data_IF_826529829297
#
_entry.id   IF_826529829297
#
_cell.length_a   1.000
_cell.length_b   1.000
_cell.length_c   1.000
_cell.angle_alpha   90.00
_cell.angle_beta   90.00
_cell.angle_gamma   90.00
#
_symmetry.space_group_name_H-M   'P 1'
#
loop_
_entity.id
_entity.type
_entity.pdbx_description
1 polymer ?
#
# COMPACT_ATOMS: atom_id res chain seq x y z
N UNK A 1 24.83 -4.43 -16.18
CA UNK A 1 23.70 -4.23 -15.14
C UNK A 1 22.92 -5.95 -15.10
N UNK A 2 22.67 -5.80 -13.87
CA UNK A 2 21.40 -7.15 -13.82
C UNK A 2 20.30 -6.98 -14.23
N UNK A 3 19.25 -7.30 -14.46
CA UNK A 3 18.07 -7.59 -15.01
C UNK A 3 17.27 -6.93 -13.58
N UNK A 4 16.81 -5.92 -13.40
CA UNK A 4 15.55 -5.45 -12.49
C UNK A 4 14.54 -6.66 -12.00
N UNK A 5 14.53 -6.91 -11.28
CA UNK A 5 13.70 -8.39 -11.31
C UNK A 5 12.22 -8.18 -11.35
N UNK A 6 11.54 -8.50 -12.25
CA UNK A 6 10.02 -7.91 -12.66
C UNK A 6 9.42 -8.16 -11.03
N UNK A 7 9.54 -8.95 -10.62
CA UNK A 7 9.01 -8.83 -8.95
C UNK A 7 9.21 -7.48 -8.33
N UNK A 8 10.50 -7.28 -8.11
CA UNK A 8 11.02 -6.15 -7.45
C UNK A 8 10.14 -4.54 -7.49
N UNK A 9 10.04 -4.55 -9.19
CA UNK A 9 9.81 -3.31 -9.94
C UNK A 9 8.12 -3.23 -9.43
N UNK A 10 7.33 -4.59 -9.75
CA UNK A 10 5.88 -4.95 -9.23
C UNK A 10 5.61 -4.46 -8.09
N UNK A 11 6.77 -4.73 -7.15
CA UNK A 11 6.61 -4.12 -5.81
C UNK A 11 6.64 -2.85 -5.27
N UNK A 12 7.30 -2.08 -6.25
CA UNK A 12 7.17 -0.90 -5.87
C UNK A 12 6.18 -0.28 -6.16
N UNK A 13 5.87 -0.48 -8.14
CA UNK A 13 4.63 -0.15 -8.23
C UNK A 13 3.33 -0.03 -7.24
N UNK A 14 3.52 -1.07 -6.47
CA UNK A 14 2.03 -1.51 -6.02
C UNK A 14 2.68 -0.36 -4.29
N UNK A 15 4.02 -0.60 -4.02
CA UNK A 15 3.55 0.41 -2.53
C UNK A 15 3.58 2.23 -3.47
N UNK A 16 3.76 2.62 -4.27
CA UNK A 16 3.56 4.23 -4.93
C UNK A 16 2.24 3.91 -4.98
N UNK A 17 0.95 3.12 -5.50
CA UNK A 17 -0.46 2.68 -5.80
C UNK A 17 -1.12 3.28 -4.20
N UNK A 18 0.05 2.60 -3.38
CA UNK A 18 -1.17 2.76 -2.09
C UNK A 18 -0.14 4.07 -1.25
N UNK A 19 0.46 4.61 -2.07
CA UNK A 19 0.70 5.80 -1.80
C UNK A 19 -0.73 6.91 -2.15
N UNK A 20 -0.81 7.23 -3.29
CA UNK A 20 -1.46 7.39 -4.56
C UNK A 20 -2.96 7.76 -4.06
N UNK A 21 -3.42 6.20 -3.39
CA UNK A 21 -4.79 5.59 -2.46
C UNK A 21 -4.90 6.62 -1.05
N UNK A 22 -3.88 6.98 -0.51
CA UNK A 22 -3.92 7.63 0.55
C UNK A 22 -4.02 8.94 0.72
N UNK A 23 -3.36 10.05 -0.58
CA UNK A 23 -2.92 10.86 -0.92
C UNK A 23 -4.74 11.03 -1.41
N UNK A 24 -5.87 10.07 -1.92
CA UNK A 24 -7.23 10.22 -2.42
C UNK A 24 -7.92 10.43 -1.50
N UNK A 25 -7.52 9.55 -0.06
CA UNK A 25 -8.05 9.67 0.70
C UNK A 25 -7.80 10.81 2.07
N UNK A 26 -7.01 11.18 1.70
CA UNK A 26 -6.94 12.67 2.21
C UNK A 26 -7.44 14.01 1.61
N UNK A 27 -7.69 13.93 0.48
CA UNK A 27 -8.20 14.90 -0.61
C UNK A 27 -10.19 14.33 -0.45
N UNK A 28 -10.24 13.18 0.06
CA UNK A 28 -11.81 13.06 0.02
C UNK A 28 -12.22 13.72 1.49
N UNK A 29 -11.16 13.42 2.44
CA UNK A 29 -11.18 14.62 3.81
C UNK A 29 -11.24 15.88 3.47
N UNK A 30 -10.84 16.34 2.52
CA UNK A 30 -10.41 18.13 2.24
C UNK A 30 -12.38 18.34 1.47
N UNK A 31 -13.12 17.66 1.07
CA UNK A 31 -14.31 17.69 0.42
C UNK A 31 -15.69 17.49 1.31
N UNK A 32 -16.63 18.80 1.46
CA UNK A 32 -17.75 19.07 1.89
C UNK A 32 -18.56 17.89 1.43
N UNK A 33 -18.67 17.01 3.04
CA UNK A 33 -19.73 15.53 2.97
C UNK A 33 -21.42 15.61 1.79
N UNK A 34 -20.92 16.94 2.04
CA UNK A 34 -22.98 17.18 1.40
C UNK A 34 -23.11 17.47 -0.41
N UNK A 35 -21.72 16.91 -0.82
CA UNK A 35 -21.60 16.62 -2.24
C UNK A 35 -21.54 15.39 -3.22
N UNK A 36 -22.41 15.70 -4.17
CA UNK A 36 -21.86 13.92 -4.95
C UNK A 36 -20.22 13.97 -5.41
N UNK A 37 -19.49 14.80 -5.44
CA UNK A 37 -18.78 14.80 -5.02
C UNK A 37 -18.12 13.70 -4.48
N UNK A 38 -18.38 13.88 -2.79
CA UNK A 38 -17.55 13.42 -2.22
C UNK A 38 -17.96 11.59 -1.98
N UNK A 39 -19.29 11.09 -2.78
CA UNK A 39 -19.70 9.78 -2.89
C UNK A 39 -18.57 9.29 -3.80
N UNK A 40 -18.35 10.27 -5.41
CA UNK A 40 -17.46 10.00 -6.38
C UNK A 40 -16.21 9.43 -5.75
N UNK A 41 -15.79 10.04 -5.25
CA UNK A 41 -14.05 10.22 -4.69
C UNK A 41 -14.30 9.14 -3.42
N UNK A 42 -15.01 8.53 -2.79
CA UNK A 42 -14.96 7.34 -2.00
C UNK A 42 -15.02 6.34 -3.03
N UNK A 43 -16.20 5.89 -3.74
CA UNK A 43 -16.08 4.91 -4.82
C UNK A 43 -14.99 4.79 -5.46
N UNK A 44 -13.85 5.95 -5.98
CA UNK A 44 -12.84 5.33 -6.52
C UNK A 44 -11.99 4.96 -5.74
N UNK A 45 -12.25 5.50 -4.49
CA UNK A 45 -11.13 4.98 -3.25
C UNK A 45 -11.15 3.53 -3.38
N UNK A 46 -12.52 3.04 -3.15
CA UNK A 46 -12.80 1.79 -3.17
C UNK A 46 -12.28 0.52 -4.15
N UNK A 47 -12.31 1.45 -5.32
CA UNK A 47 -11.94 1.30 -6.73
C UNK A 47 -10.64 0.66 -6.48
N UNK A 48 -9.34 1.48 -5.69
CA UNK A 48 -8.38 1.78 -6.36
C UNK A 48 -7.95 0.58 -5.25
N UNK A 49 -8.34 0.66 -3.63
CA UNK A 49 -8.41 -0.46 -2.59
C UNK A 49 -8.32 -2.14 -3.55
N UNK A 50 -9.28 -2.26 -3.70
CA UNK A 50 -9.63 -3.33 -4.43
C UNK A 50 -8.55 -4.32 -5.17
N UNK A 51 -8.36 -3.08 -6.40
CA UNK A 51 -6.79 -2.77 -7.02
C UNK A 51 -5.54 -3.28 -6.19
N UNK A 52 -5.21 -2.41 -5.62
CA UNK A 52 -4.25 -2.85 -4.50
C UNK A 52 -4.19 -3.81 -3.99
N UNK A 53 -5.41 -4.62 -2.91
CA UNK A 53 -5.51 -6.11 -3.01
C UNK A 53 -5.02 -7.45 -3.63
N UNK A 54 -5.71 -7.01 -4.76
CA UNK A 54 -5.62 -7.99 -6.02
C UNK A 54 -3.77 -7.96 -6.38
N UNK A 55 -3.25 -6.71 -6.54
CA UNK A 55 -1.69 -6.85 -6.48
C UNK A 55 -0.98 -7.03 -5.81
N UNK A 56 -1.00 -6.94 -4.91
CA UNK A 56 -0.63 -8.06 -3.85
C UNK A 56 -0.89 -8.87 -3.35
N UNK A 57 -2.07 -9.59 -3.77
CA UNK A 57 -2.36 -11.05 -3.98
C UNK A 57 -1.61 -11.64 -5.13
N UNK A 58 -1.45 -11.14 -6.33
CA UNK A 58 -1.05 -10.90 -7.27
C UNK A 58 1.09 -11.23 -6.91
N UNK A 59 1.53 -10.63 -6.45
CA UNK A 59 2.84 -10.43 -5.74
C UNK A 59 3.09 -11.38 -5.05
N UNK A 60 2.50 -12.37 -3.65
CA UNK A 60 2.23 -13.42 -3.33
C UNK A 60 2.66 -14.78 -4.11
N UNK A 61 1.57 -14.49 -5.30
CA UNK A 61 1.75 -16.12 -5.93
C UNK A 61 2.83 -16.14 -6.69
N UNK A 62 3.67 -14.71 -7.12
CA UNK A 62 4.44 -14.58 -7.57
C UNK A 62 5.73 -15.15 -6.92
N UNK A 63 5.89 -15.06 -5.81
CA UNK A 63 7.18 -15.34 -4.99
C UNK A 63 6.66 -17.04 -4.53
N UNK A 64 5.63 -17.23 -4.27
CA UNK A 64 4.89 -18.73 -4.08
C UNK A 64 5.27 -19.47 -5.50
N UNK A 65 5.21 -19.12 -6.73
CA UNK A 65 5.67 -19.70 -7.98
C UNK A 65 7.58 -19.62 -7.88
N UNK A 66 8.39 -18.30 -7.36
CA UNK A 66 9.64 -18.28 -7.91
C UNK A 66 10.15 -19.20 -6.89
N UNK A 67 9.71 -19.20 -5.53
CA UNK A 67 10.11 -20.24 -4.43
C UNK A 67 10.15 -21.50 -4.34
N UNK A 68 9.40 -22.05 -5.28
CA UNK A 68 8.60 -23.71 -5.67
C UNK A 68 9.52 -24.02 -6.55
N UNK A 69 10.33 -22.99 -7.62
CA UNK A 69 11.09 -23.31 -8.71
C UNK A 69 12.41 -23.25 -8.54
N UNK A 70 12.46 -23.25 -6.83
CA UNK A 70 14.28 -22.63 -6.45
C UNK A 70 14.83 -21.77 -7.38
N UNK A 71 14.14 -20.43 -7.85
CA UNK A 71 14.60 -19.55 -8.68
C UNK A 71 14.98 -18.24 -7.86
N UNK A 72 14.93 -18.48 -6.49
CA UNK A 72 15.37 -17.20 -5.67
C UNK A 72 16.05 -18.28 -4.55
N UNK A 73 17.07 -17.42 -3.66
CA UNK A 73 17.60 -18.18 -2.33
C UNK A 73 16.22 -17.61 -1.39
N UNK A 74 16.61 -18.81 -0.37
CA UNK A 74 15.79 -18.66 1.33
C UNK A 74 15.90 -17.21 1.25
N UNK A 75 17.46 -16.74 1.82
CA UNK A 75 17.49 -15.09 2.05
C UNK A 75 16.28 -14.68 1.47
N UNK A 76 16.35 -14.42 -0.30
CA UNK A 76 15.52 -13.31 -1.06
C UNK A 76 14.31 -13.84 -0.90
N UNK A 77 13.79 -15.05 -0.64
CA UNK A 77 12.21 -15.06 0.09
C UNK A 77 11.51 -14.14 0.94
N UNK A 78 12.34 -14.65 2.60
CA UNK A 78 12.45 -13.55 3.83
C UNK A 78 12.70 -12.44 3.18
N UNK A 79 13.54 -11.76 2.39
CA UNK A 79 13.35 -10.29 1.92
C UNK A 79 11.95 -9.85 1.76
N UNK A 80 12.03 -10.66 0.37
CA UNK A 80 10.81 -10.63 -0.11
C UNK A 80 8.98 -11.03 0.43
N UNK A 81 8.97 -11.47 1.46
CA UNK A 81 8.46 -12.02 2.36
C UNK A 81 7.82 -10.44 3.44
N UNK A 82 9.29 -9.83 3.93
CA UNK A 82 8.76 -8.77 4.71
C UNK A 82 8.52 -7.72 3.67
N UNK A 83 8.51 -7.41 2.51
CA UNK A 83 8.06 -6.81 1.79
C UNK A 83 6.76 -6.70 1.40
N UNK A 84 5.93 -8.08 1.53
CA UNK A 84 4.94 -8.46 1.18
C UNK A 84 3.85 -7.95 2.29
N UNK A 85 4.56 -7.95 3.73
CA UNK A 85 4.15 -7.94 5.09
C UNK A 85 3.95 -6.32 5.61
N UNK A 86 4.79 -5.84 4.66
CA UNK A 86 4.37 -3.83 4.69
C UNK A 86 3.55 -4.14 3.65
N UNK A 87 3.11 -4.80 2.76
CA UNK A 87 1.92 -4.12 1.88
C UNK A 87 0.49 -4.74 2.66
N UNK A 88 0.87 -5.68 2.98
CA UNK A 88 -0.24 -5.92 3.72
C UNK A 88 -0.95 -5.07 5.01
N UNK A 89 -0.08 -4.81 5.63
CA UNK A 89 0.07 -3.63 6.96
C UNK A 89 -0.33 -2.31 6.25
N UNK A 90 0.06 -2.01 4.98
CA UNK A 90 -0.55 -0.40 4.58
C UNK A 90 -1.65 -0.74 3.82
N UNK A 91 -1.86 -2.17 3.35
CA UNK A 91 -3.82 -1.98 3.39
C UNK A 91 -4.82 -1.89 4.44
N UNK A 92 -4.55 -2.96 5.85
CA UNK A 92 -5.12 -2.65 6.46
C UNK A 92 -5.21 -0.86 7.60
N UNK A 93 -4.12 -0.31 7.18
CA UNK A 93 -4.12 1.25 7.11
C UNK A 93 -4.48 2.04 6.42
N UNK A 94 -4.90 1.74 5.10
CA UNK A 94 -5.58 2.54 4.01
C UNK A 94 -7.22 2.32 4.14
N UNK A 95 -7.41 0.47 4.42
CA UNK A 95 -8.92 0.15 4.71
C UNK A 95 -9.37 1.08 5.94
N UNK A 96 -8.32 1.12 7.21
CA UNK A 96 -9.07 1.80 8.43
C UNK A 96 -8.92 3.44 7.90
N UNK A 97 -8.21 4.10 7.40
CA UNK A 97 -8.18 5.60 7.15
C UNK A 97 -9.25 5.48 6.05
N UNK A 98 -10.21 4.85 5.22
CA UNK A 98 -11.10 5.18 4.40
C UNK A 98 -12.26 5.24 5.44
N UNK A 99 -12.27 4.37 6.99
CA UNK A 99 -13.53 4.09 7.38
C UNK A 99 -13.67 5.03 8.57
N UNK A 100 -12.41 5.73 8.98
CA UNK A 100 -11.97 6.42 9.80
C UNK A 100 -13.15 8.22 8.82
N UNK A 101 -13.97 8.07 9.76
CA UNK A 101 -14.66 9.70 9.74
C UNK A 101 -13.34 10.96 10.16
N UNK A 102 -12.95 11.80 9.49
CA UNK A 102 -12.55 12.74 9.97
C UNK A 102 -13.23 13.42 11.29
N UNK A 103 -12.85 12.69 12.25
CA UNK A 103 -12.93 13.19 13.50
C UNK A 103 -12.16 14.26 14.11
N UNK A 104 -13.07 15.04 14.29
CA UNK A 104 -12.82 17.19 14.22
C UNK A 104 -11.74 16.58 15.47
N UNK A 105 -10.75 17.00 15.29
CA UNK A 105 -9.37 16.98 15.97
C UNK A 105 -8.91 15.68 17.23
N UNK A 106 -7.87 15.95 17.57
CA UNK A 106 -7.21 14.92 18.98
C UNK A 106 -6.93 13.46 18.69
N UNK A 107 -6.53 12.92 17.49
CA UNK A 107 -6.18 11.96 17.33
C UNK A 107 -5.12 12.20 16.44
N UNK A 108 -4.56 13.52 15.83
CA UNK A 108 -3.56 14.06 14.99
C UNK A 108 -2.39 13.88 15.94
N UNK A 109 -1.95 12.56 15.90
CA UNK A 109 -0.26 12.56 15.63
C UNK A 109 0.08 10.95 15.74
N UNK A 110 0.27 9.85 16.02
CA UNK A 110 0.07 8.47 15.73
C UNK A 110 0.00 7.96 14.34
N UNK A 111 -0.83 8.63 13.23
CA UNK A 111 -0.47 7.35 12.16
C UNK A 111 0.27 8.24 11.04
N UNK A 112 1.17 9.17 11.16
CA UNK A 112 2.43 9.68 10.40
C UNK A 112 3.61 9.67 11.00
N UNK A 113 3.70 8.70 11.69
CA UNK A 113 5.22 8.78 12.55
C UNK A 113 5.90 7.31 11.90
N UNK A 114 4.86 6.17 11.41
CA UNK A 114 5.01 5.41 10.53
C UNK A 114 5.49 5.25 9.01
N UNK A 115 5.40 6.84 8.44
CA UNK A 115 5.12 6.48 6.93
C UNK A 115 6.73 7.29 7.04
N UNK A 116 7.30 8.08 7.74
CA UNK A 116 8.75 8.48 7.43
C UNK A 116 9.49 7.48 7.68
N UNK A 117 9.03 6.34 8.39
CA UNK A 117 10.52 5.37 8.61
C UNK A 117 10.50 4.48 7.67
N UNK A 118 9.57 4.60 6.56
CA UNK A 118 9.64 3.21 5.71
C UNK A 118 10.63 4.29 4.29
N UNK A 119 10.92 5.34 4.38
CA UNK A 119 11.31 6.29 3.22
C UNK A 119 12.77 6.23 3.83
N UNK A 120 13.25 6.19 5.07
CA UNK A 120 14.40 6.52 5.97
C UNK A 120 15.43 4.86 5.75
N UNK A 121 14.65 3.90 5.36
CA UNK A 121 15.18 2.67 5.23
C UNK A 121 15.86 2.40 4.01
N UNK A 122 15.92 3.06 3.19
CA UNK A 122 16.47 2.78 1.81
C UNK A 122 17.82 3.55 1.68
N UNK A 123 18.38 4.18 2.24
CA UNK A 123 19.74 5.02 2.24
C UNK A 123 20.76 4.66 3.21
N UNK A 124 20.36 3.42 4.01
CA UNK A 124 21.74 2.63 4.28
C UNK A 124 22.24 0.62 4.45
#
# INVERSE_FOLDING_TARGET
MAPTDSWQSECQNVQQYGQDIMEKINERNRIRRSGGNHARVESDIRIMLKTFSRDVNNLKQALLRASSSYHITEREVDSRQNMLDQLITKERQLNSALQQEPVNKDFGRYGMRCWSYCKKMSEY
#
